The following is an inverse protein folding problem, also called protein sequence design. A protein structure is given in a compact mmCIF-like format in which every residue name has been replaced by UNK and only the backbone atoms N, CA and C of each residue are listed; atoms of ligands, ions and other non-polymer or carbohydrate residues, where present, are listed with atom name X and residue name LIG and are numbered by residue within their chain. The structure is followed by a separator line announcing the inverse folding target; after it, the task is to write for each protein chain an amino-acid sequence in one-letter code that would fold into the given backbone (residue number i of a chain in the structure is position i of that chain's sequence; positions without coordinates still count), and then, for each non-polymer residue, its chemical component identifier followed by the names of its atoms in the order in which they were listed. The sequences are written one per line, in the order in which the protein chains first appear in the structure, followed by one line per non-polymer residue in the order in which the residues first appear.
data_IF_179884043319
#
_entry.id   IF_179884043319
#
_cell.length_a   1.000
_cell.length_b   1.000
_cell.length_c   1.000
_cell.angle_alpha   90.00
_cell.angle_beta   90.00
_cell.angle_gamma   90.00
#
_symmetry.space_group_name_H-M   'P 1'
#
loop_
_entity.id
_entity.type
_entity.pdbx_description
1 polymer ?
#
# COMPACT_ATOMS: atom_id res chain seq x y z
N UNK A 1 17.37 -13.69 -42.84
CA UNK A 1 18.08 -13.09 -41.54
C UNK A 1 17.02 -12.77 -40.66
N UNK A 2 16.85 -13.92 -39.24
CA UNK A 2 15.74 -14.07 -38.38
C UNK A 2 16.42 -12.41 -37.33
N UNK A 3 14.76 -11.80 -37.37
CA UNK A 3 15.06 -10.99 -36.35
C UNK A 3 16.20 -11.27 -35.21
N UNK A 4 16.89 -10.87 -34.32
CA UNK A 4 17.06 -11.17 -33.43
C UNK A 4 16.13 -10.35 -32.16
N UNK A 5 15.29 -11.02 -31.60
CA UNK A 5 14.48 -11.04 -30.42
C UNK A 5 15.18 -10.59 -29.25
N UNK A 6 15.70 -9.44 -29.23
CA UNK A 6 15.72 -8.95 -28.20
C UNK A 6 14.98 -9.55 -26.90
N UNK A 7 16.20 -9.95 -26.11
CA UNK A 7 15.78 -10.18 -25.15
C UNK A 7 14.89 -9.47 -24.14
N UNK A 8 13.56 -9.17 -24.44
CA UNK A 8 12.91 -8.45 -23.90
C UNK A 8 12.63 -8.81 -22.42
N UNK A 9 13.21 -7.94 -21.18
CA UNK A 9 13.54 -8.27 -20.25
C UNK A 9 12.87 -8.65 -19.34
N UNK A 10 13.40 -9.57 -17.98
CA UNK A 10 12.72 -10.31 -17.26
C UNK A 10 11.22 -10.17 -16.71
N UNK A 11 11.01 -8.90 -16.42
CA UNK A 11 9.59 -8.53 -15.99
C UNK A 11 9.32 -7.34 -17.38
N UNK A 12 8.41 -7.49 -17.30
CA UNK A 12 6.78 -6.58 -18.21
C UNK A 12 6.82 -5.22 -17.40
N UNK A 13 7.76 -4.51 -17.02
CA UNK A 13 7.20 -3.21 -16.70
C UNK A 13 7.31 -1.92 -17.71
N UNK A 14 6.37 -1.01 -18.28
CA UNK A 14 7.07 -0.98 -19.40
C UNK A 14 7.27 1.14 -18.82
N UNK A 15 8.01 2.36 -19.71
CA UNK A 15 8.66 3.28 -19.00
C UNK A 15 7.39 4.45 -18.98
N UNK A 16 6.38 3.80 -19.81
CA UNK A 16 4.84 4.79 -19.26
C UNK A 16 4.30 4.11 -17.88
N UNK A 17 4.09 3.47 -17.56
CA UNK A 17 4.26 3.39 -15.95
C UNK A 17 4.51 4.08 -15.05
N UNK A 18 6.08 3.65 -14.97
CA UNK A 18 6.72 4.91 -14.46
C UNK A 18 6.91 6.20 -14.42
N UNK A 19 6.52 6.30 -15.04
CA UNK A 19 6.33 8.24 -15.75
C UNK A 19 4.70 8.06 -15.14
N UNK A 20 3.88 7.33 -15.55
CA UNK A 20 2.44 8.01 -14.22
C UNK A 20 2.34 7.91 -13.20
N UNK A 21 3.66 6.72 -12.36
CA UNK A 21 4.01 6.49 -10.96
C UNK A 21 4.19 8.13 -10.39
N UNK A 22 5.11 8.37 -11.46
CA UNK A 22 5.83 9.58 -11.35
C UNK A 22 5.38 10.78 -10.81
N UNK A 23 4.12 11.00 -11.69
CA UNK A 23 3.20 12.08 -11.74
C UNK A 23 2.20 12.22 -10.50
N UNK A 24 1.81 10.75 -10.47
CA UNK A 24 1.59 10.65 -8.80
C UNK A 24 1.91 11.06 -7.63
N UNK A 25 3.38 10.41 -7.53
CA UNK A 25 3.72 10.93 -6.59
C UNK A 25 4.46 12.29 -6.47
N UNK A 26 4.74 12.98 -7.90
CA UNK A 26 5.06 14.87 -7.96
C UNK A 26 3.45 14.93 -7.22
N UNK A 27 2.40 15.04 -7.07
CA UNK A 27 1.46 15.82 -6.58
C UNK A 27 1.29 15.32 -5.08
N UNK A 28 1.57 14.19 -5.17
CA UNK A 28 1.71 14.24 -3.17
C UNK A 28 2.38 15.20 -2.28
N UNK A 29 3.16 15.61 -3.24
CA UNK A 29 4.66 16.66 -2.42
C UNK A 29 4.96 15.66 -0.99
N UNK A 30 5.84 14.45 -0.97
CA UNK A 30 5.90 13.94 0.00
C UNK A 30 7.32 14.49 0.71
N UNK A 31 7.53 14.33 1.59
CA UNK A 31 8.60 14.53 2.34
C UNK A 31 10.11 13.91 1.85
N UNK A 32 11.11 14.22 2.17
CA UNK A 32 12.29 13.68 1.35
C UNK A 32 13.08 12.26 2.23
N UNK A 33 13.28 10.61 1.74
CA UNK A 33 13.53 9.82 2.43
C UNK A 33 14.77 9.97 3.34
N UNK A 34 15.52 8.47 3.38
CA UNK A 34 16.52 8.39 3.63
C UNK A 34 17.77 9.14 3.08
N UNK A 35 17.69 9.35 1.63
CA UNK A 35 18.67 9.19 0.54
C UNK A 35 18.90 11.12 0.92
N UNK A 36 17.42 11.77 1.51
CA UNK A 36 17.92 12.75 1.86
C UNK A 36 16.74 14.06 0.20
N UNK A 37 17.23 12.82 -0.55
CA UNK A 37 16.61 13.80 -2.00
C UNK A 37 14.89 14.26 -2.15
N UNK A 38 14.92 15.20 -2.66
CA UNK A 38 13.89 16.05 -3.20
C UNK A 38 13.34 15.83 -4.37
N UNK A 39 11.86 16.04 -4.26
CA UNK A 39 11.25 15.92 -5.94
C UNK A 39 12.05 17.03 -6.47
N UNK A 40 12.13 18.12 -6.20
CA UNK A 40 12.95 19.19 -6.95
C UNK A 40 14.51 18.69 -6.98
N UNK A 41 15.39 18.02 -6.49
CA UNK A 41 16.47 17.47 -6.55
C UNK A 41 16.34 16.58 -7.71
N UNK A 42 15.26 15.53 -7.46
CA UNK A 42 15.17 14.12 -8.51
C UNK A 42 14.65 14.98 -9.96
N UNK A 43 13.91 15.84 -10.25
CA UNK A 43 13.53 16.42 -11.15
C UNK A 43 15.15 16.98 -11.87
N UNK A 44 15.77 17.60 -11.43
CA UNK A 44 17.11 17.84 -12.23
C UNK A 44 17.80 16.98 -13.34
N UNK A 45 18.05 15.53 -12.89
CA UNK A 45 17.82 14.36 -14.04
C UNK A 45 16.73 13.19 -14.39
N UNK A 46 15.23 13.98 -14.50
CA UNK A 46 13.88 13.68 -14.40
C UNK A 46 14.44 12.25 -15.44
N UNK A 47 14.57 11.93 -16.35
CA UNK A 47 14.77 11.49 -17.61
C UNK A 47 15.70 10.14 -16.88
N UNK A 48 17.02 10.80 -16.44
CA UNK A 48 17.81 9.69 -15.99
C UNK A 48 17.57 8.68 -15.01
N UNK A 49 17.05 9.52 -14.20
CA UNK A 49 16.15 8.74 -12.91
C UNK A 49 15.18 8.17 -12.92
N UNK A 50 14.57 8.20 -14.00
CA UNK A 50 13.09 7.22 -14.10
C UNK A 50 13.70 5.83 -14.98
N UNK A 51 14.66 6.29 -15.94
CA UNK A 51 15.37 5.45 -16.93
C UNK A 51 15.94 4.18 -15.80
N UNK A 52 16.63 4.79 -14.71
CA UNK A 52 17.16 3.71 -13.85
C UNK A 52 16.65 2.90 -12.85
N UNK A 53 15.51 3.91 -12.31
CA UNK A 53 13.65 2.71 -11.79
C UNK A 53 13.38 1.95 -12.69
N UNK A 54 13.22 2.23 -13.84
CA UNK A 54 12.50 1.40 -14.81
C UNK A 54 13.48 0.10 -15.34
N UNK A 55 14.81 0.62 -15.38
CA UNK A 55 15.55 -0.21 -15.87
C UNK A 55 16.05 -1.99 -14.45
N UNK A 56 16.01 -1.05 -13.52
CA UNK A 56 16.30 -1.73 -12.34
C UNK A 56 14.88 -2.82 -11.74
N UNK A 57 14.14 -1.94 -11.84
CA UNK A 57 12.42 -2.60 -11.88
C UNK A 57 12.45 -3.65 -13.11
N UNK A 58 12.58 -3.62 -14.41
CA UNK A 58 12.24 -4.42 -15.11
C UNK A 58 13.46 -5.78 -15.24
N UNK A 59 14.35 -5.65 -14.67
CA UNK A 59 15.97 -6.86 -14.67
C UNK A 59 15.58 -7.21 -13.51
N UNK A 60 14.82 -6.80 -12.49
CA UNK A 60 14.86 -7.79 -10.99
C UNK A 60 15.78 -7.04 -9.92
N UNK A 61 16.45 -5.92 -10.47
CA UNK A 61 18.19 -5.48 -9.61
C UNK A 61 17.19 -4.62 -8.63
N UNK A 62 16.27 -4.20 -9.03
CA UNK A 62 15.94 -3.02 -8.04
C UNK A 62 15.62 -3.59 -6.13
N UNK A 63 16.41 -2.84 -5.63
CA UNK A 63 16.39 -3.14 -3.79
C UNK A 63 16.03 -1.80 -3.22
N UNK A 64 14.99 -2.00 -2.54
CA UNK A 64 14.06 -0.81 -1.78
C UNK A 64 15.76 -0.44 -0.62
N UNK A 65 15.78 0.79 -0.65
CA UNK A 65 16.40 1.66 0.53
C UNK A 65 15.65 1.39 2.19
N UNK A 66 16.70 1.22 2.97
CA UNK A 66 15.96 1.37 4.15
C UNK A 66 14.87 2.74 4.43
N UNK A 67 13.61 2.62 5.03
CA UNK A 67 13.05 3.69 5.15
C UNK A 67 13.30 4.46 6.12
N UNK A 68 12.87 5.82 5.79
CA UNK A 68 13.57 7.05 6.94
C UNK A 68 12.38 6.81 8.60
N UNK A 69 12.27 6.89 9.60
CA UNK A 69 11.94 6.56 10.71
C UNK A 69 11.45 8.30 11.19
N UNK A 70 10.31 8.76 11.24
CA UNK A 70 10.14 9.76 11.52
C UNK A 70 8.84 9.77 12.92
N UNK A 71 9.08 9.72 13.93
CA UNK A 71 8.03 10.82 15.04
C UNK A 71 7.36 11.43 15.12
N UNK A 72 5.79 11.17 15.03
CA UNK A 72 5.19 12.20 15.15
C UNK A 72 4.26 11.89 16.02
N UNK A 73 4.23 12.54 17.01
CA UNK A 73 3.00 12.96 18.27
C UNK A 73 1.72 12.47 18.00
N UNK A 74 0.91 11.98 18.38
CA UNK A 74 -0.42 11.20 18.34
C UNK A 74 -1.32 12.31 18.95
N UNK A 75 -2.09 12.93 17.49
CA UNK A 75 -3.50 13.81 17.96
C UNK A 75 -4.07 14.28 19.01
N UNK A 76 -4.16 12.60 19.39
CA UNK A 76 -5.01 12.30 20.51
C UNK A 76 -4.18 11.04 21.41
N UNK A 77 -3.76 11.20 22.42
CA UNK A 77 -3.34 10.51 23.68
C UNK A 77 -1.78 10.45 23.64
N UNK A 78 -1.78 9.46 24.95
CA UNK A 78 0.01 9.97 25.03
C UNK A 78 0.84 9.05 23.98
N UNK A 79 1.91 9.36 23.36
CA UNK A 79 3.03 8.28 22.40
C UNK A 79 3.42 9.24 21.41
N UNK A 80 4.31 8.34 20.65
CA UNK A 80 4.77 9.13 19.15
C UNK A 80 4.31 7.59 17.94
N UNK A 81 4.04 7.97 17.03
CA UNK A 81 3.63 7.34 16.29
C UNK A 81 5.00 7.17 14.99
N UNK A 82 5.52 6.08 14.78
CA UNK A 82 6.57 5.98 13.64
C UNK A 82 6.19 6.05 12.53
N UNK A 83 6.57 7.06 11.67
CA UNK A 83 6.40 7.26 10.28
C UNK A 83 7.28 6.43 9.39
N UNK A 84 7.07 5.76 8.47
CA UNK A 84 8.00 5.16 7.63
C UNK A 84 7.88 6.20 6.27
N UNK A 85 8.66 7.32 5.91
CA UNK A 85 8.63 7.59 4.79
C UNK A 85 9.78 7.28 3.37
N UNK A 86 9.64 6.83 2.41
CA UNK A 86 10.29 5.94 1.53
C UNK A 86 11.37 6.86 0.72
N UNK A 87 11.95 6.67 -0.09
CA UNK A 87 12.49 7.81 -0.85
C UNK A 87 12.06 8.17 -2.19
N UNK A 88 12.01 9.30 -2.68
CA UNK A 88 11.07 9.65 -4.14
C UNK A 88 11.25 8.49 -4.88
N UNK A 89 12.37 7.69 -5.11
CA UNK A 89 12.18 6.38 -6.46
C UNK A 89 11.56 5.31 -5.69
N UNK A 90 11.87 5.26 -4.31
CA UNK A 90 11.19 3.99 -3.95
C UNK A 90 9.23 4.28 -3.81
N UNK A 91 8.83 5.15 -3.39
CA UNK A 91 7.47 6.20 -3.23
C UNK A 91 7.15 5.71 -5.41
N UNK A 92 8.15 5.70 -6.31
CA UNK A 92 7.56 5.86 -7.54
C UNK A 92 7.32 4.24 -7.92
N UNK A 93 8.43 2.90 -7.88
CA UNK A 93 8.49 1.89 -7.73
C UNK A 93 7.12 1.47 -6.76
N UNK A 94 7.01 1.64 -5.92
CA UNK A 94 5.78 1.05 -4.79
C UNK A 94 4.49 1.20 -5.55
N UNK A 95 4.47 2.97 -6.37
CA UNK A 95 3.11 3.03 -6.89
C UNK A 95 3.29 2.32 -8.31
N UNK A 96 4.54 1.94 -8.92
CA UNK A 96 3.97 1.16 -9.92
C UNK A 96 3.30 -0.31 -9.75
N UNK A 97 3.66 -1.06 -8.63
CA UNK A 97 3.14 -2.26 -8.26
C UNK A 97 1.81 -2.00 -7.85
N UNK A 98 1.05 -0.88 -6.76
CA UNK A 98 0.07 -0.76 -6.57
C UNK A 98 -0.95 -0.39 -7.51
N UNK A 99 -0.19 0.46 -8.71
CA UNK A 99 -1.39 0.75 -9.55
C UNK A 99 -1.57 -0.65 -10.37
N UNK A 100 -0.48 -1.65 -10.60
CA UNK A 100 -0.94 -3.06 -11.04
C UNK A 100 -1.88 -3.61 -10.25
N UNK A 101 -1.56 -3.64 -9.26
CA UNK A 101 -2.35 -4.80 -8.10
C UNK A 101 -4.15 -3.97 -8.19
N UNK A 102 -4.15 -2.72 -7.66
CA UNK A 102 -5.10 -2.21 -8.23
C UNK A 102 -6.07 -2.27 -8.88
N UNK A 103 -6.03 -2.69 -10.03
CA UNK A 103 -6.73 -2.89 -11.47
C UNK A 103 -6.93 -4.22 -11.26
N UNK A 104 -6.42 -5.08 -10.45
CA UNK A 104 -7.03 -6.67 -10.34
C UNK A 104 -7.78 -7.15 -9.20
N UNK A 105 -6.94 -5.83 -8.27
CA UNK A 105 -7.89 -6.23 -6.45
C UNK A 105 -9.52 -5.28 -6.71
N UNK A 106 -9.60 -3.84 -7.30
CA UNK A 106 -10.73 -3.17 -6.87
C UNK A 106 -12.30 -3.94 -7.50
N UNK A 107 -11.92 -5.14 -8.41
CA UNK A 107 -12.95 -5.85 -9.10
C UNK A 107 -13.61 -6.45 -8.03
N UNK A 108 -12.93 -7.61 -7.16
CA UNK A 108 -12.96 -7.92 -6.06
C UNK A 108 -13.28 -7.81 -4.90
N UNK A 109 -12.92 -6.32 -4.66
CA UNK A 109 -12.85 -6.02 -3.49
C UNK A 109 -14.72 -6.05 -2.39
N UNK A 110 -14.48 -6.46 -1.31
CA UNK A 110 -16.17 -6.20 -0.79
C UNK A 110 -16.90 -4.86 -1.21
N UNK A 111 -18.36 -4.82 -1.35
CA UNK A 111 -19.09 -3.50 -2.07
C UNK A 111 -18.92 -2.34 -0.88
N UNK A 112 -18.67 -3.02 0.31
CA UNK A 112 -18.55 -1.93 1.67
C UNK A 112 -17.37 -2.14 2.37
N UNK A 113 -16.13 -2.34 1.40
CA UNK A 113 -14.82 -1.36 1.86
C UNK A 113 -14.50 -0.02 0.85
N UNK A 114 -14.48 0.90 1.91
CA UNK A 114 -14.73 2.42 1.17
C UNK A 114 -12.89 2.92 1.29
N UNK A 115 -11.94 2.33 2.05
CA UNK A 115 -10.85 3.33 2.41
C UNK A 115 -10.18 2.85 1.51
N UNK A 116 -9.37 4.27 0.91
CA UNK A 116 -8.05 3.96 -0.10
C UNK A 116 -8.66 3.15 -1.61
N UNK A 117 -9.56 3.07 -1.65
CA UNK A 117 -10.19 2.86 -3.18
C UNK A 117 -10.71 3.85 -4.26
N UNK A 118 -10.56 3.83 -5.60
CA UNK A 118 -10.94 4.90 -6.78
C UNK A 118 -12.15 4.98 -6.81
N UNK A 119 -12.70 6.19 -6.56
CA UNK A 119 -14.46 6.42 -6.19
C UNK A 119 -14.95 6.31 -5.02
N UNK A 120 -14.55 5.98 -3.99
CA UNK A 120 -15.33 5.43 -2.97
C UNK A 120 -14.50 6.75 -2.13
N UNK A 121 -15.14 7.24 -0.63
CA UNK A 121 -14.97 7.72 -0.28
C UNK A 121 -15.40 7.61 1.71
N UNK A 122 -15.01 8.43 2.32
CA UNK A 122 -15.34 8.20 3.63
C UNK A 122 -16.89 8.68 3.81
N UNK A 123 -17.79 9.29 3.20
CA UNK A 123 -18.82 9.76 2.72
C UNK A 123 -19.51 8.89 2.47
N UNK A 124 -19.40 8.33 1.37
CA UNK A 124 -19.72 6.99 0.99
C UNK A 124 -20.19 6.25 2.03
N UNK A 125 -19.19 6.12 2.64
CA UNK A 125 -19.39 5.23 4.02
C UNK A 125 -20.32 5.24 5.27
N UNK A 126 -20.08 6.82 5.62
CA UNK A 126 -21.19 7.47 6.52
C UNK A 126 -22.52 7.15 5.70
N UNK A 127 -22.42 7.48 4.63
CA UNK A 127 -24.01 7.46 4.24
C UNK A 127 -24.17 5.92 4.21
N UNK A 128 -23.84 4.99 3.85
CA UNK A 128 -24.48 3.37 4.00
C UNK A 128 -24.71 3.45 5.17
N UNK A 129 -23.83 3.41 6.22
CA UNK A 129 -24.14 3.14 7.68
C UNK A 129 -25.33 3.66 8.42
N UNK A 130 -25.37 5.33 7.99
CA UNK A 130 -26.80 6.18 8.16
C UNK A 130 -28.16 5.54 7.72
N UNK A 131 -27.56 4.93 6.25
CA UNK A 131 -29.03 4.09 6.32
C UNK A 131 -29.71 2.63 7.03
N UNK A 132 -28.29 2.36 7.06
CA UNK A 132 -28.67 1.03 7.70
C UNK A 132 -28.77 1.06 9.43
N UNK A 133 -28.35 2.33 10.12
CA UNK A 133 -28.79 2.54 11.60
C UNK A 133 -30.22 2.57 11.84
N UNK A 134 -30.93 3.09 10.14
CA UNK A 134 -32.62 3.59 10.11
C UNK A 134 -33.11 2.17 10.27
N UNK A 135 -32.30 0.99 10.16
CA UNK A 135 -33.05 -0.37 9.99
C UNK A 135 -32.69 -0.74 11.52
N UNK A 136 -31.84 -0.76 11.86
CA UNK A 136 -30.66 -1.82 12.92
C UNK A 136 -31.06 -0.74 14.25
N UNK A 137 -30.93 -1.55 15.01
CA UNK A 137 -31.02 -0.42 16.47
C UNK A 137 -29.58 -0.79 17.53
N UNK A 138 -28.67 -1.64 17.02
CA UNK A 138 -27.67 -1.60 17.12
C UNK A 138 -26.27 -1.58 16.59
N UNK A 139 -25.40 -1.20 16.80
CA UNK A 139 -23.91 -0.81 15.79
C UNK A 139 -22.69 -1.55 16.54
N UNK A 140 -22.19 -2.20 16.46
CA UNK A 140 -20.76 -2.57 16.59
C UNK A 140 -20.08 -2.02 16.17
N UNK A 141 -19.00 -1.16 17.06
CA UNK A 141 -17.71 -0.52 16.39
C UNK A 141 -16.51 -1.50 16.50
N UNK A 142 -15.83 -1.57 15.38
CA UNK A 142 -14.50 -2.56 15.75
C UNK A 142 -13.52 -2.16 15.55
N UNK A 143 -12.12 -1.58 15.97
CA UNK A 143 -11.06 -0.86 15.64
C UNK A 143 -9.89 -2.02 15.66
N UNK A 144 -9.28 -1.82 14.25
CA UNK A 144 -7.48 -2.61 14.57
C UNK A 144 -6.98 -2.54 15.13
N UNK A 145 -6.55 -2.38 16.34
CA UNK A 145 -5.06 -2.01 16.17
C UNK A 145 -3.55 -2.04 16.06
N UNK A 146 -2.88 -1.46 15.73
CA UNK A 146 -1.36 -1.32 15.15
C UNK A 146 -1.39 -2.70 13.73
N UNK A 147 -2.50 -2.22 13.19
CA UNK A 147 -2.48 -2.98 11.86
C UNK A 147 -1.02 -2.88 11.39
N UNK A 148 -0.67 -2.11 11.24
CA UNK A 148 0.25 -1.86 10.10
C UNK A 148 2.02 -1.84 11.01
N UNK A 149 1.82 -2.27 12.17
CA UNK A 149 2.83 -2.67 12.95
C UNK A 149 3.41 -4.22 13.66
N UNK A 150 1.47 -4.77 13.13
CA UNK A 150 1.68 -6.17 13.61
C UNK A 150 1.57 -7.46 12.54
N UNK A 151 0.60 -6.81 11.44
CA UNK A 151 0.40 -8.02 10.25
C UNK A 151 1.60 -8.71 9.56
N UNK A 152 0.85 -9.82 9.67
CA UNK A 152 2.07 -11.05 9.24
C UNK A 152 2.38 -10.85 7.41
N UNK A 153 3.49 -11.08 7.36
CA UNK A 153 4.08 -10.62 5.76
C UNK A 153 3.69 -11.87 5.06
N UNK A 154 3.32 -13.44 5.63
CA UNK A 154 3.48 -14.64 4.72
C UNK A 154 1.82 -14.62 4.52
N UNK A 155 0.80 -13.71 5.52
CA UNK A 155 -0.52 -13.83 4.93
C UNK A 155 -0.97 -12.90 3.92
N UNK A 156 0.05 -11.27 4.09
CA UNK A 156 -0.21 -10.43 2.94
C UNK A 156 0.47 -11.03 1.38
N UNK A 157 1.45 -11.46 1.50
CA UNK A 157 1.94 -12.07 0.16
C UNK A 157 1.37 -13.40 -0.30
N UNK A 158 0.43 -14.22 0.43
CA UNK A 158 -0.34 -15.11 0.45
C UNK A 158 -2.42 -14.28 -0.26
N UNK A 159 -2.15 -13.39 0.25
CA UNK A 159 -3.23 -12.56 -0.23
C UNK A 159 -2.83 -12.19 -1.56
N UNK A 160 -1.50 -11.75 -2.00
CA UNK A 160 -1.11 -10.94 -3.44
C UNK A 160 -0.66 -11.75 -4.22
N UNK A 161 -0.41 -13.21 -4.00
CA UNK A 161 -0.27 -14.14 -4.81
C UNK A 161 -1.51 -14.75 -5.46
N UNK A 162 -3.02 -14.73 -4.51
CA UNK A 162 -4.09 -14.97 -4.83
C UNK A 162 -4.51 -14.34 -5.71
N UNK A 163 -3.76 -12.89 -6.48
CA UNK A 163 -5.13 -12.06 -7.41
C UNK A 163 -3.85 -11.39 -8.18
N UNK A 164 -2.28 -12.04 -8.40
CA UNK A 164 -1.66 -11.97 -9.47
C UNK A 164 -0.59 -12.41 -9.84
N UNK A 165 -0.45 -13.27 -10.80
CA UNK A 165 0.84 -14.14 -11.50
C UNK A 165 1.84 -13.57 -11.66
N UNK A 166 2.07 -12.53 -11.47
CA UNK A 166 3.26 -11.16 -11.79
C UNK A 166 3.96 -11.62 -11.05
N UNK A 167 5.32 -12.88 -11.09
CA UNK A 167 6.40 -12.69 -9.80
C UNK A 167 6.78 -11.84 -9.64
N UNK A 168 7.11 -10.64 -10.40
CA UNK A 168 7.79 -9.49 -10.34
C UNK A 168 7.23 -8.25 -9.27
N UNK A 169 6.20 -8.39 -9.08
CA UNK A 169 4.94 -8.05 -7.83
C UNK A 169 5.18 -8.76 -6.82
N UNK A 170 5.46 -9.74 -6.57
CA UNK A 170 5.18 -10.19 -5.38
C UNK A 170 6.58 -10.24 -4.72
N UNK A 171 7.81 -10.07 -5.87
CA UNK A 171 9.46 -9.89 -5.52
C UNK A 171 9.24 -8.75 -4.85
N UNK A 172 8.79 -7.46 -5.33
CA UNK A 172 9.29 -5.97 -4.64
C UNK A 172 8.27 -6.13 -3.59
N UNK A 173 7.14 -6.58 -3.31
CA UNK A 173 6.26 -6.97 -1.86
C UNK A 173 7.06 -7.63 -0.78
N UNK A 174 7.56 -8.38 -1.28
CA UNK A 174 8.40 -9.15 -0.37
C UNK A 174 9.27 -8.12 0.30
N UNK A 175 10.25 -7.49 -0.85
CA UNK A 175 11.69 -6.74 -0.69
C UNK A 175 11.05 -5.61 0.14
N UNK A 176 9.70 -4.86 0.11
CA UNK A 176 9.01 -3.62 1.04
C UNK A 176 9.22 -3.81 2.13
N UNK A 177 8.19 -5.52 2.43
CA UNK A 177 7.68 -5.66 3.50
C UNK A 177 9.52 -5.82 4.45
N UNK A 178 10.14 -6.69 4.16
CA UNK A 178 11.50 -6.93 4.51
C UNK A 178 12.54 -5.54 4.74
N UNK A 179 12.43 -4.65 3.83
CA UNK A 179 13.01 -3.54 4.00
C UNK A 179 13.24 -2.86 5.31
N UNK A 180 14.31 -2.66 6.24
CA UNK A 180 14.90 -2.30 7.47
C UNK A 180 13.80 -0.80 7.24
N UNK A 181 14.07 -0.54 8.48
CA UNK A 181 13.39 1.11 9.20
C UNK A 181 14.77 2.04 9.61
N UNK A 182 15.16 3.05 9.21
CA UNK A 182 16.29 3.86 9.79
C UNK A 182 16.14 4.71 10.74
N UNK A 183 16.00 4.53 11.89
CA UNK A 183 15.40 5.61 13.29
C UNK A 183 16.14 6.81 13.01
N UNK A 184 15.88 8.05 13.67
CA UNK A 184 15.86 9.08 14.21
C UNK A 184 17.91 9.30 14.52
N UNK A 185 18.28 7.84 15.04
CA UNK A 185 19.54 8.39 15.77
C UNK A 185 20.31 7.09 14.64
N UNK A 186 19.94 7.34 12.97
CA UNK A 186 20.72 6.31 12.04
C UNK A 186 21.08 4.92 12.11
N UNK A 187 20.20 4.22 12.95
CA UNK A 187 20.34 2.97 13.75
C UNK A 187 19.36 2.41 12.50
N UNK A 188 19.50 0.94 11.88
CA UNK A 188 18.83 -0.08 11.49
C UNK A 188 18.24 -0.67 11.83
N UNK A 189 16.53 -0.62 11.98
CA UNK A 189 15.67 -1.64 12.80
C UNK A 189 14.99 -2.77 11.52
N UNK A 190 15.74 -3.76 12.22
CA UNK A 190 15.24 -4.96 11.47
C UNK A 190 13.58 -5.09 11.29
N UNK A 191 12.86 -5.42 10.48
CA UNK A 191 11.25 -6.01 10.71
C UNK A 191 11.37 -7.28 10.64
N UNK A 192 10.23 -7.95 10.87
CA UNK A 192 9.68 -9.28 10.54
C UNK A 192 8.33 -9.31 10.45
N UNK A 193 7.33 -8.34 10.61
CA UNK A 193 6.29 -8.04 10.56
C UNK A 193 5.89 -6.48 10.45
N UNK A 194 4.60 -6.38 9.94
CA UNK A 194 4.14 -4.89 9.88
C UNK A 194 4.67 -4.10 8.63
N UNK A 195 3.66 -2.73 7.95
CA UNK A 195 3.90 -2.71 6.69
C UNK A 195 4.54 -0.86 7.01
N UNK A 196 5.60 -0.61 6.62
CA UNK A 196 6.05 1.12 6.94
C UNK A 196 4.79 1.68 6.62
N UNK A 197 4.22 2.57 7.60
CA UNK A 197 3.23 3.97 7.78
C UNK A 197 3.89 4.81 6.63
N UNK A 198 3.39 4.95 5.28
CA UNK A 198 3.60 5.77 4.58
C UNK A 198 4.12 5.30 3.21
N UNK A 199 4.19 4.15 3.15
CA UNK A 199 4.63 3.58 1.57
C UNK A 199 3.41 3.48 0.99
N UNK A 200 3.30 4.10 -0.60
CA UNK A 200 2.72 3.88 -1.85
C UNK A 200 1.64 2.68 -2.09
N UNK A 201 2.48 1.48 -1.47
CA UNK A 201 1.72 0.21 -1.90
C UNK A 201 1.00 0.04 -0.49
N UNK A 202 1.48 0.15 0.61
CA UNK A 202 0.68 -0.50 1.68
C UNK A 202 -1.12 -0.13 1.70
N UNK A 203 -1.73 0.70 1.47
CA UNK A 203 -2.78 0.98 1.54
C UNK A 203 -3.19 -0.26 0.95
N UNK A 204 -2.91 -0.45 -0.43
CA UNK A 204 -3.84 -1.50 -1.28
C UNK A 204 -3.25 -3.42 -0.68
N UNK A 205 -2.20 -3.17 -0.20
CA UNK A 205 -2.09 -4.77 0.67
C UNK A 205 -2.58 -4.48 1.95
N UNK A 206 -3.27 -3.13 2.88
CA UNK A 206 -3.82 -3.69 3.80
C UNK A 206 -5.69 -4.28 3.19
N UNK A 207 -6.07 -3.35 2.27
CA UNK A 207 -7.15 -3.89 2.01
C UNK A 207 -7.35 -5.16 1.48
N UNK A 208 -6.12 -5.54 0.75
CA UNK A 208 -6.42 -6.97 0.05
C UNK A 208 -6.09 -8.22 1.46
N UNK A 209 -5.18 -7.86 2.32
CA UNK A 209 -5.41 -8.78 3.82
C UNK A 209 -6.69 -8.56 4.68
N UNK A 210 -7.23 -7.34 4.39
CA UNK A 210 -8.66 -7.32 5.48
C UNK A 210 -9.84 -7.94 4.39
N UNK A 211 -9.57 -7.83 3.27
CA UNK A 211 -10.69 -8.19 2.18
C UNK A 211 -11.24 -9.91 2.54
N UNK A 212 -10.02 -10.42 2.75
CA UNK A 212 -9.71 -12.09 3.61
C UNK A 212 -10.15 -12.43 4.83
N UNK A 213 -8.86 -11.31 5.49
CA UNK A 213 -9.21 -12.00 6.98
C UNK A 213 -10.87 -11.24 7.54
N UNK A 214 -11.56 -10.08 7.22
CA UNK A 214 -12.62 -9.71 7.57
C UNK A 214 -13.41 -9.94 6.69
N UNK A 215 -13.53 -9.18 4.99
CA UNK A 215 -15.50 -8.72 4.87
C UNK A 215 -15.65 -10.45 4.46
N UNK A 216 -14.26 -11.43 3.53
CA UNK A 216 -14.79 -12.38 3.28
C UNK A 216 -15.49 -13.20 4.12
N UNK A 217 -14.90 -13.45 5.62
CA UNK A 217 -14.74 -14.28 6.82
C UNK A 217 -16.09 -13.74 7.40
N UNK A 218 -17.06 -12.54 7.26
CA UNK A 218 -18.17 -12.38 7.67
C UNK A 218 -19.13 -12.35 7.10
N UNK A 219 -18.77 -12.16 5.57
CA UNK A 219 -20.12 -13.07 4.54
C UNK A 219 -20.17 -14.22 4.63
N UNK A 220 -19.29 -14.67 4.67
CA UNK A 220 -19.15 -16.21 4.68
C UNK A 220 -20.36 -17.23 6.31
N UNK A 221 -19.89 -16.40 7.58
CA UNK A 221 -19.72 -16.98 8.59
C UNK A 221 -21.15 -16.58 9.21
N UNK A 222 -21.46 -14.65 8.93
CA UNK A 222 -22.52 -14.36 9.21
C UNK A 222 -23.10 -13.21 8.26
N UNK A 223 -24.04 -13.95 6.99
CA UNK A 223 -24.54 -13.84 5.99
C UNK A 223 -25.47 -12.72 6.13
N UNK A 224 -26.41 -12.40 7.45
CA UNK A 224 -27.56 -11.79 7.62
C UNK A 224 -26.54 -10.63 8.44
N UNK A 225 -25.48 -10.26 8.76
CA UNK A 225 -24.65 -8.88 9.45
C UNK A 225 -24.67 -7.95 8.37
N UNK A 226 -24.91 -7.17 7.95
CA UNK A 226 -24.36 -5.76 7.20
C UNK A 226 -23.46 -5.29 7.77
N UNK A 227 -22.51 -5.01 7.09
CA UNK A 227 -21.05 -4.11 7.51
C UNK A 227 -20.35 -3.42 6.60
N UNK A 228 -19.33 -2.50 7.09
CA UNK A 228 -18.93 -1.40 6.24
C UNK A 228 -17.63 -1.00 7.17
N UNK A 229 -16.65 -0.90 6.34
CA UNK A 229 -15.20 -0.76 6.53
C UNK A 229 -14.91 0.26 5.88
N UNK A 230 -13.72 1.36 6.96
CA UNK A 230 -13.24 2.30 6.24
C UNK A 230 -12.06 2.47 7.38
N UNK A 231 -10.81 2.79 6.36
CA UNK A 231 -9.47 2.79 6.95
C UNK A 231 -8.61 4.03 7.65
N UNK A 232 -9.31 4.79 7.58
CA UNK A 232 -9.21 5.74 8.42
C UNK A 232 -10.11 6.40 9.10
N UNK A 233 -10.34 6.75 10.32
CA UNK A 233 -9.49 5.56 11.33
C UNK A 233 -9.95 3.78 10.74
N UNK A 234 -9.55 3.02 11.38
CA UNK A 234 -9.96 1.93 10.95
C UNK A 234 -11.47 1.11 11.53
N UNK A 235 -12.38 2.34 11.48
CA UNK A 235 -13.89 1.79 12.01
C UNK A 235 -14.24 0.96 10.70
N UNK A 236 -14.76 -0.69 11.45
CA UNK A 236 -15.11 -1.74 11.11
C UNK A 236 -17.02 -1.06 12.27
N UNK A 237 -18.06 -1.49 10.95
CA UNK A 237 -18.98 -1.53 12.24
C UNK A 237 -20.28 -2.89 11.69
N UNK A 238 -20.70 -3.54 12.06
CA UNK A 238 -21.24 -4.59 12.11
C UNK A 238 -22.98 -4.01 12.82
N UNK A 239 -24.20 -4.05 11.58
CA UNK A 239 -25.20 -3.75 12.13
C UNK A 239 -25.85 -4.71 12.48
N UNK A 240 -26.68 -5.32 13.28
CA UNK A 240 -27.33 -6.30 14.04
C UNK A 240 -28.51 -6.21 14.03
#
# INVERSE_FOLDING_TARGET
MGELKSQIKSFEISKTEVWEAYLKVKANQGAPGVDGCTIEEFEKDLKGNLYKIWNRMSSGSYFPPPVKGVEIPKSHGDGVRLLGVPTVADRIAQTVVAAHLEKRVEPVFHRDSYGYRPGRSALNAVEACRRRCWKKKWAVDLDVSKFFDSVRWDLVIKAVESHTDAAWVVLYVKRWLAAPMQLPDGTLRQRDRGTPQGSAVSPVLANLFLHYAFDLWLSRNFPDVQSGRLQVPWLCWLLL
#
